data_IF_186881406760
#
_entry.id   IF_186881406760
#
_cell.length_a   1.000
_cell.length_b   1.000
_cell.length_c   1.000
_cell.angle_alpha   90.00
_cell.angle_beta   90.00
_cell.angle_gamma   90.00
#
_symmetry.space_group_name_H-M   'P 1'
#
loop_
_entity.id
_entity.type
_entity.pdbx_description
1 polymer ?
#
# COMPACT_ATOMS: atom_id res chain seq x y z
N UNK A 1 13.71 4.47 23.46
CA UNK A 1 12.02 4.65 22.94
C UNK A 1 11.21 5.59 22.48
N UNK A 2 11.04 5.47 20.90
CA UNK A 2 10.66 6.60 20.18
C UNK A 2 8.90 6.53 20.96
N UNK A 3 9.01 7.60 20.90
CA UNK A 3 7.10 7.45 21.11
C UNK A 3 6.49 7.67 19.33
N UNK A 4 5.63 7.03 19.16
CA UNK A 4 4.58 6.72 18.02
C UNK A 4 3.18 7.68 18.49
N UNK A 5 2.81 8.73 17.92
CA UNK A 5 1.53 9.46 18.04
C UNK A 5 0.75 8.47 17.15
N UNK A 6 -0.24 7.46 17.67
CA UNK A 6 -1.82 6.86 17.29
C UNK A 6 -2.94 8.23 16.98
N UNK A 7 -3.42 8.34 15.74
CA UNK A 7 -4.48 8.70 15.74
C UNK A 7 -5.48 8.39 15.13
N UNK A 8 -6.78 8.37 15.71
CA UNK A 8 -8.04 7.96 14.85
C UNK A 8 -8.98 8.82 14.53
N UNK A 9 -9.50 8.87 13.21
CA UNK A 9 -10.63 9.12 12.98
C UNK A 9 -11.66 8.27 13.11
N UNK A 10 -12.62 8.58 14.19
CA UNK A 10 -13.66 8.40 14.82
C UNK A 10 -15.23 8.13 14.18
N UNK A 11 -15.00 8.41 12.91
CA UNK A 11 -15.70 8.50 11.81
C UNK A 11 -15.16 8.62 10.26
N UNK A 12 -14.17 7.71 9.90
CA UNK A 12 -13.61 7.44 8.54
C UNK A 12 -14.64 7.08 7.13
N UNK A 13 -14.18 8.28 6.32
CA UNK A 13 -14.83 7.97 5.13
C UNK A 13 -14.09 7.11 4.00
N UNK A 14 -13.97 5.78 4.91
CA UNK A 14 -13.09 5.03 4.10
C UNK A 14 -13.67 5.00 2.50
N UNK A 15 -14.72 5.58 1.92
CA UNK A 15 -15.11 5.30 0.57
C UNK A 15 -14.48 6.33 -0.10
N UNK A 16 -14.96 7.26 0.39
CA UNK A 16 -13.78 8.48 -0.03
C UNK A 16 -12.00 7.95 0.07
N UNK A 17 -11.62 7.83 0.81
CA UNK A 17 -10.17 6.98 0.63
C UNK A 17 -9.78 5.83 -0.29
N UNK A 18 -10.93 4.67 -0.20
CA UNK A 18 -10.97 4.12 -1.53
C UNK A 18 -10.83 4.29 -2.85
N UNK A 19 -11.89 5.54 -3.47
CA UNK A 19 -11.92 6.48 -4.13
C UNK A 19 -10.40 7.08 -4.67
N UNK A 20 -9.86 7.80 -3.72
CA UNK A 20 -8.86 8.31 -3.78
C UNK A 20 -7.73 7.38 -3.99
N UNK A 21 -7.43 6.06 -3.38
CA UNK A 21 -6.53 5.16 -3.62
C UNK A 21 -6.19 4.66 -5.13
N UNK A 22 -7.69 4.43 -5.43
CA UNK A 22 -7.77 4.09 -6.94
C UNK A 22 -7.41 5.09 -7.77
N UNK A 23 -8.01 6.29 -8.00
CA UNK A 23 -8.29 7.27 -8.99
C UNK A 23 -7.43 8.02 -8.75
N UNK A 24 -6.37 8.75 -7.68
CA UNK A 24 -5.52 9.56 -7.83
C UNK A 24 -4.59 9.10 -7.70
N UNK A 25 -4.00 8.42 -6.18
CA UNK A 25 -2.82 7.93 -5.85
C UNK A 25 -1.94 6.86 -6.83
N UNK A 26 -0.95 7.10 -6.97
CA UNK A 26 -0.23 6.94 -7.72
C UNK A 26 1.27 6.48 -6.70
N UNK A 27 1.85 4.97 -6.20
CA UNK A 27 2.95 4.67 -5.50
C UNK A 27 4.04 5.31 -6.11
N UNK A 28 5.40 5.46 -5.25
CA UNK A 28 6.26 5.78 -5.35
C UNK A 28 7.40 4.72 -5.86
N UNK A 29 6.56 3.36 -5.35
CA UNK A 29 7.48 2.08 -5.25
C UNK A 29 6.90 1.12 -5.66
N UNK A 30 6.66 -0.11 -6.72
CA UNK A 30 5.82 -1.06 -6.75
C UNK A 30 4.75 -0.59 -7.88
N UNK A 31 3.94 -1.29 -8.16
CA UNK A 31 2.95 -1.49 -9.03
C UNK A 31 1.59 -1.66 -8.46
N UNK A 32 1.09 -0.63 -8.59
CA UNK A 32 -0.84 -0.77 -7.95
C UNK A 32 -1.66 -1.42 -9.10
N UNK A 33 -2.52 -2.06 -8.40
CA UNK A 33 -3.62 -2.79 -8.96
C UNK A 33 -4.63 -2.67 -7.94
N UNK A 34 -5.69 -2.21 -8.90
CA UNK A 34 -6.92 -1.84 -8.24
C UNK A 34 -7.49 -3.41 -7.83
N UNK A 35 -8.93 -3.01 -7.22
CA UNK A 35 -9.31 -4.26 -6.57
C UNK A 35 -11.07 -3.66 -6.17
N UNK A 36 -12.05 -4.95 -6.16
CA UNK A 36 -13.30 -4.16 -5.47
C UNK A 36 -13.56 -3.58 -4.05
N UNK A 37 -12.54 -3.80 -3.24
CA UNK A 37 -12.55 -3.39 -2.00
C UNK A 37 -11.43 -2.25 -2.12
N UNK A 38 -10.58 -1.99 -2.45
CA UNK A 38 -9.10 -1.02 -2.13
C UNK A 38 -7.95 -1.00 -3.39
N UNK A 39 -6.84 -1.26 -2.78
CA UNK A 39 -5.89 -1.59 -3.98
C UNK A 39 -5.11 -2.94 -3.40
N UNK A 40 -3.86 -3.67 -4.38
CA UNK A 40 -2.95 -4.40 -3.93
C UNK A 40 -2.03 -3.72 -4.71
N UNK A 41 -0.68 -3.33 -3.53
CA UNK A 41 0.69 -2.95 -4.35
C UNK A 41 1.70 -3.91 -4.58
N UNK A 42 1.66 -4.32 -5.63
CA UNK A 42 2.96 -5.41 -5.77
C UNK A 42 4.55 -4.36 -6.43
N UNK A 43 5.00 -5.31 -5.06
CA UNK A 43 6.55 -4.66 -5.08
C UNK A 43 7.61 -5.83 -5.61
N UNK A 44 8.15 -5.02 -6.58
CA UNK A 44 8.93 -6.29 -7.44
C UNK A 44 10.73 -5.77 -6.82
N UNK A 45 11.43 -6.25 -6.24
CA UNK A 45 12.57 -6.38 -6.06
C UNK A 45 13.63 -6.29 -7.39
N UNK A 46 13.38 -6.01 -8.30
CA UNK A 46 14.58 -5.18 -9.54
C UNK A 46 15.55 -4.88 -8.91
N UNK A 47 16.04 -4.59 -7.63
CA UNK A 47 17.15 -3.63 -7.53
C UNK A 47 17.77 -4.36 -6.54
N UNK A 48 17.43 -5.95 -5.95
CA UNK A 48 18.35 -6.45 -4.81
C UNK A 48 19.28 -7.27 -5.58
N UNK A 49 20.64 -6.76 -6.40
CA UNK A 49 21.71 -7.46 -6.09
C UNK A 49 22.27 -8.06 -4.86
N UNK A 50 21.00 -8.97 -4.26
CA UNK A 50 22.31 -9.89 -2.76
C UNK A 50 20.58 -10.92 -2.79
N UNK A 51 21.24 -12.45 -2.56
CA UNK A 51 20.68 -13.45 -3.13
C UNK A 51 19.89 -13.74 -1.87
N UNK A 52 18.63 -13.84 -1.58
CA UNK A 52 17.73 -14.09 -0.56
C UNK A 52 16.70 -14.17 -1.27
N UNK A 53 15.68 -15.97 -0.72
CA UNK A 53 14.62 -15.76 -1.43
C UNK A 53 13.84 -15.33 -1.19
N UNK A 54 13.19 -14.23 -0.89
CA UNK A 54 11.95 -13.43 -0.77
C UNK A 54 11.03 -12.65 -2.46
N UNK A 55 10.58 -13.72 -2.95
CA UNK A 55 9.80 -13.48 -4.37
C UNK A 55 8.45 -12.41 -3.78
N UNK A 56 8.49 -11.47 -4.61
CA UNK A 56 7.48 -10.57 -4.95
C UNK A 56 6.21 -10.22 -3.47
N UNK A 57 7.01 -8.90 -3.11
CA UNK A 57 6.18 -8.85 -1.78
C UNK A 57 5.03 -7.95 -2.42
N UNK A 58 3.79 -8.34 -1.54
CA UNK A 58 2.47 -7.87 -1.49
C UNK A 58 2.17 -7.18 -0.75
N UNK A 59 1.60 -5.61 -0.72
CA UNK A 59 0.84 -5.10 0.11
C UNK A 59 -0.86 -4.46 -0.12
N UNK A 60 -1.93 -5.49 0.71
CA UNK A 60 -3.55 -4.89 0.61
C UNK A 60 -3.64 -3.98 1.04
N UNK A 61 -4.03 -2.97 0.66
CA UNK A 61 -4.92 -1.89 1.54
C UNK A 61 -6.66 -1.57 0.98
N UNK A 62 -7.21 -1.63 2.32
CA UNK A 62 -8.66 -1.97 2.21
C UNK A 62 -9.46 -1.07 3.34
#
# INVERSE_FOLDING_TARGET
MQEILYLEIPTPDTTKVCNWLQNQWTPQVGQKVNTSRGIRLQISDKNSSSDSSITETELSIF
#
